data_IF_801339584937
#
_entry.id   IF_801339584937
#
_cell.length_a   1.000
_cell.length_b   1.000
_cell.length_c   1.000
_cell.angle_alpha   90.00
_cell.angle_beta   90.00
_cell.angle_gamma   90.00
#
_symmetry.space_group_name_H-M   'P 1'
#
loop_
_entity.id
_entity.type
_entity.pdbx_description
1 polymer ?
#
# COMPACT_ATOMS: atom_id res chain seq x y z
N UNK A 1 23.98 5.03 40.89
CA UNK A 1 24.90 5.36 39.70
C UNK A 1 25.85 6.31 40.21
N UNK A 2 26.73 6.53 39.87
CA UNK A 2 27.98 7.76 41.23
C UNK A 2 28.38 8.77 39.41
N UNK A 3 27.74 9.92 39.94
CA UNK A 3 28.01 11.11 39.10
C UNK A 3 29.47 11.65 38.59
N UNK A 4 30.28 11.22 39.22
CA UNK A 4 31.77 11.31 39.58
C UNK A 4 32.45 9.98 38.44
N UNK A 5 31.72 8.49 38.31
CA UNK A 5 32.23 7.80 37.24
C UNK A 5 31.55 8.10 35.91
N UNK A 6 30.41 8.78 35.55
CA UNK A 6 29.91 9.15 33.99
C UNK A 6 30.96 9.91 34.08
N UNK A 7 31.20 11.24 34.84
CA UNK A 7 32.33 12.26 34.56
C UNK A 7 33.60 11.60 34.05
N UNK A 8 34.21 10.87 34.40
CA UNK A 8 35.36 10.77 34.09
C UNK A 8 35.22 10.20 32.74
N UNK A 9 34.43 9.55 32.18
CA UNK A 9 33.99 8.34 31.38
C UNK A 9 34.07 9.27 30.11
N UNK A 10 33.51 10.62 30.16
CA UNK A 10 33.46 11.53 29.34
C UNK A 10 34.24 12.10 29.15
N UNK A 11 35.09 12.48 29.73
CA UNK A 11 36.16 13.28 29.89
C UNK A 11 37.34 12.35 29.35
N UNK A 12 37.56 11.20 29.83
CA UNK A 12 38.33 10.28 28.68
C UNK A 12 38.27 10.06 27.59
N UNK A 13 37.04 10.01 27.03
CA UNK A 13 36.37 10.45 25.29
C UNK A 13 36.69 11.35 24.81
N UNK A 14 36.72 12.69 25.51
CA UNK A 14 37.44 13.38 24.62
C UNK A 14 38.94 13.81 24.69
N UNK A 15 39.25 13.34 25.45
CA UNK A 15 41.27 13.14 25.62
C UNK A 15 41.44 11.88 24.33
N UNK A 16 40.75 11.12 24.14
CA UNK A 16 40.90 10.38 22.74
C UNK A 16 41.44 10.75 21.45
N UNK A 17 39.77 11.82 21.52
CA UNK A 17 39.84 12.58 20.06
C UNK A 17 40.65 13.43 19.86
N UNK A 18 41.51 14.45 21.19
CA UNK A 18 42.33 15.38 20.67
C UNK A 18 43.53 14.91 20.03
N UNK A 19 44.08 13.46 20.38
CA UNK A 19 45.62 13.35 20.00
C UNK A 19 45.54 12.22 18.74
N UNK A 20 44.70 12.54 17.72
CA UNK A 20 44.66 11.85 16.53
C UNK A 20 44.71 13.59 15.22
N UNK A 21 44.96 14.50 15.95
CA UNK A 21 44.75 15.55 14.78
C UNK A 21 46.48 15.90 14.16
N UNK A 22 47.22 15.38 14.19
CA UNK A 22 48.63 15.80 14.02
C UNK A 22 49.03 14.73 13.08
N UNK A 23 48.68 14.24 11.84
CA UNK A 23 50.10 13.15 11.03
C UNK A 23 49.60 14.26 9.84
N UNK A 24 50.57 14.72 9.62
CA UNK A 24 51.58 15.78 8.07
C UNK A 24 51.10 14.88 7.20
N UNK A 25 50.48 14.98 6.36
CA UNK A 25 49.72 14.28 4.95
C UNK A 25 50.36 14.38 3.83
N UNK A 26 51.95 13.72 3.96
CA UNK A 26 52.57 14.28 2.44
C UNK A 26 51.25 13.76 1.15
N UNK A 27 50.90 14.86 0.46
CA UNK A 27 50.26 14.26 -0.63
C UNK A 27 51.02 13.84 -1.72
N UNK A 28 51.13 12.45 -2.33
CA UNK A 28 51.73 12.50 -3.59
C UNK A 28 50.80 13.30 -4.38
N UNK A 29 51.63 13.78 -5.55
CA UNK A 29 51.16 14.36 -6.61
C UNK A 29 49.95 13.38 -7.66
N UNK A 30 48.83 12.82 -7.31
CA UNK A 30 48.01 12.12 -8.62
C UNK A 30 48.59 13.03 -9.44
N UNK A 31 49.15 11.71 -10.91
CA UNK A 31 48.67 12.23 -12.36
C UNK A 31 47.19 12.40 -12.67
N UNK A 32 47.01 13.69 -13.53
CA UNK A 32 45.55 13.74 -13.47
C UNK A 32 45.09 12.04 -14.61
N UNK A 33 44.08 11.99 -13.88
CA UNK A 33 43.44 10.69 -14.17
C UNK A 33 43.45 11.12 -15.88
N UNK A 34 42.98 9.89 -17.09
CA UNK A 34 42.46 10.01 -18.52
C UNK A 34 41.12 10.55 -18.13
N UNK A 35 40.49 11.45 -18.73
CA UNK A 35 39.18 12.07 -18.77
C UNK A 35 38.41 11.00 -19.11
N UNK A 36 37.52 10.32 -18.20
CA UNK A 36 36.67 9.29 -19.07
C UNK A 36 35.67 10.37 -19.53
N UNK A 37 35.29 10.47 -20.54
CA UNK A 37 34.18 10.81 -21.37
C UNK A 37 34.10 9.76 -21.98
N UNK A 38 33.43 8.67 -21.45
CA UNK A 38 32.17 7.92 -21.51
C UNK A 38 31.11 8.65 -21.29
N UNK A 39 30.48 9.21 -22.11
CA UNK A 39 28.93 9.07 -22.74
C UNK A 39 28.58 8.25 -22.25
N UNK A 40 28.06 7.99 -21.00
CA UNK A 40 27.22 7.23 -20.26
C UNK A 40 25.86 6.88 -21.18
N UNK A 41 26.18 6.36 -22.35
CA UNK A 41 24.62 5.58 -23.10
C UNK A 41 23.74 5.27 -21.66
N UNK A 42 22.43 5.90 -21.43
CA UNK A 42 21.28 6.07 -21.04
C UNK A 42 20.71 4.42 -20.52
N UNK A 43 21.17 3.43 -19.96
CA UNK A 43 20.42 2.15 -20.21
C UNK A 43 19.14 1.92 -20.10
N UNK A 44 18.24 1.61 -20.58
CA UNK A 44 16.98 1.22 -20.29
C UNK A 44 17.02 0.20 -19.13
N UNK A 45 15.84 0.17 -18.04
CA UNK A 45 15.56 -0.18 -16.83
C UNK A 45 15.82 -1.99 -17.29
N UNK A 46 16.39 -2.56 -15.99
CA UNK A 46 16.56 -4.04 -16.34
C UNK A 46 15.56 -4.73 -16.84
N UNK A 47 15.53 -6.13 -16.93
CA UNK A 47 14.44 -7.03 -16.67
C UNK A 47 13.60 -6.86 -15.45
N UNK A 48 14.91 -7.43 -14.96
CA UNK A 48 15.01 -7.76 -13.05
C UNK A 48 14.32 -6.63 -12.34
N UNK A 49 14.61 -5.39 -12.27
CA UNK A 49 14.04 -4.09 -11.64
C UNK A 49 12.39 -4.25 -12.01
N UNK A 50 11.92 -4.56 -13.65
CA UNK A 50 10.61 -4.65 -14.27
C UNK A 50 9.86 -5.55 -13.02
N UNK A 51 10.65 -6.77 -13.25
CA UNK A 51 9.87 -8.28 -12.35
C UNK A 51 10.06 -8.04 -10.73
N UNK A 52 10.99 -7.15 -10.56
CA UNK A 52 11.02 -6.36 -8.74
C UNK A 52 9.63 -5.84 -9.14
N UNK A 53 9.75 -4.85 -9.57
CA UNK A 53 7.77 -3.56 -9.75
C UNK A 53 7.06 -4.58 -9.93
N UNK A 54 7.14 -5.27 -10.94
CA UNK A 54 5.56 -6.55 -11.31
C UNK A 54 5.23 -7.18 -10.08
N UNK A 55 6.06 -8.22 -8.90
CA UNK A 55 6.09 -8.68 -7.90
C UNK A 55 5.21 -7.53 -6.59
N UNK A 56 5.82 -6.68 -6.55
CA UNK A 56 5.48 -5.29 -5.56
C UNK A 56 3.82 -5.25 -6.22
N UNK A 57 3.76 -4.56 -7.28
CA UNK A 57 2.59 -4.81 -7.66
C UNK A 57 1.37 -5.78 -7.38
N UNK A 58 2.00 -6.79 -7.56
CA UNK A 58 1.03 -8.08 -7.28
C UNK A 58 0.91 -7.88 -6.10
N UNK A 59 1.85 -7.93 -4.96
CA UNK A 59 1.46 -7.86 -3.78
C UNK A 59 0.64 -6.71 -3.17
N UNK A 60 0.56 -5.51 -3.67
CA UNK A 60 -0.32 -4.27 -3.33
C UNK A 60 -1.91 -4.77 -3.88
N UNK A 61 -1.89 -5.30 -4.99
CA UNK A 61 -3.41 -5.47 -5.50
C UNK A 61 -4.01 -6.79 -4.75
N UNK A 62 -3.42 -7.46 -3.98
CA UNK A 62 -3.82 -8.93 -3.17
C UNK A 62 -4.48 -7.99 -2.10
N UNK A 63 -3.20 -7.24 -1.76
CA UNK A 63 -3.91 -6.87 -0.05
C UNK A 63 -4.96 -5.74 -0.21
N UNK A 64 -4.47 -4.64 -1.40
CA UNK A 64 -6.05 -4.24 -1.68
C UNK A 64 -7.54 -4.86 -1.98
N UNK A 65 -7.45 -5.78 -2.61
CA UNK A 65 -8.73 -6.73 -2.78
C UNK A 65 -9.53 -6.53 -1.87
N UNK A 66 -8.06 -7.86 -0.31
CA UNK A 66 -8.93 -7.97 0.64
C UNK A 66 -9.25 -6.90 1.52
N UNK A 67 -8.78 -5.94 1.65
CA UNK A 67 -8.81 -4.61 2.31
C UNK A 67 -10.19 -3.83 2.26
N UNK A 68 -10.68 -3.86 0.63
CA UNK A 68 -11.71 -3.77 0.11
C UNK A 68 -13.16 -4.26 0.44
N UNK A 69 -12.52 -5.69 0.60
CA UNK A 69 -13.77 -7.19 0.69
C UNK A 69 -14.13 -6.78 2.10
N UNK A 70 -13.13 -6.25 3.33
CA UNK A 70 -12.93 -6.30 4.83
C UNK A 70 -13.93 -5.35 4.78
N UNK A 71 -13.74 -4.03 4.14
CA UNK A 71 -14.73 -2.47 4.20
C UNK A 71 -16.05 -2.69 4.14
N UNK A 72 -16.41 -3.33 2.72
CA UNK A 72 -17.51 -4.13 2.59
C UNK A 72 -18.37 -4.79 3.53
N UNK A 73 -17.39 -5.97 3.83
CA UNK A 73 -18.31 -6.92 4.80
C UNK A 73 -18.89 -5.53 6.18
N UNK A 74 -17.91 -4.87 6.82
CA UNK A 74 -18.21 -3.86 8.00
C UNK A 74 -19.76 -3.49 7.34
N UNK A 75 -19.41 -2.46 6.47
CA UNK A 75 -20.54 -2.05 6.07
C UNK A 75 -21.92 -2.38 6.01
N UNK A 76 -21.85 -3.90 5.23
CA UNK A 76 -23.00 -4.57 5.54
C UNK A 76 -23.34 -4.59 6.97
N UNK A 77 -22.83 -5.06 7.89
CA UNK A 77 -23.41 -5.38 9.43
C UNK A 77 -23.86 -4.42 10.45
N UNK A 78 -23.46 -3.14 9.95
CA UNK A 78 -24.67 -2.53 10.12
C UNK A 78 -26.25 -2.50 10.01
N UNK A 79 -27.13 -2.53 11.13
CA UNK A 79 -28.57 -2.97 10.79
C UNK A 79 -29.23 -1.50 10.25
N UNK A 80 -29.25 -0.77 9.78
CA UNK A 80 -30.17 0.18 9.51
C UNK A 80 -31.12 0.17 10.32
N UNK A 81 -31.06 1.00 11.50
CA UNK A 81 -31.66 1.30 12.67
C UNK A 81 -32.49 2.34 11.88
N UNK A 82 -33.37 2.24 11.04
CA UNK A 82 -34.64 3.88 11.11
C UNK A 82 -35.65 2.91 10.19
N UNK A 83 -36.71 3.34 11.19
CA UNK A 83 -38.05 3.67 10.80
C UNK A 83 -39.15 2.53 10.34
N UNK A 84 -39.82 2.23 10.63
CA UNK A 84 -41.16 1.61 10.49
C UNK A 84 -42.28 2.51 9.14
N UNK A 85 -42.67 1.90 7.88
CA UNK A 85 -43.26 2.30 7.16
C UNK A 85 -44.58 1.01 6.76
N UNK A 86 -45.15 0.87 7.37
CA UNK A 86 -46.43 -0.72 6.62
C UNK A 86 -46.40 -0.43 5.13
N UNK A 87 -46.99 -1.41 4.52
CA UNK A 87 -47.07 -1.29 2.57
C UNK A 87 -47.67 -3.15 2.79
N UNK A 88 -48.94 -3.26 2.35
CA UNK A 88 -49.18 -4.22 1.79
C UNK A 88 -49.03 -4.52 0.65
N UNK A 89 -48.71 -5.60 -0.08
CA UNK A 89 -49.90 -6.67 -1.12
C UNK A 89 -48.95 -7.58 -1.81
N UNK A 90 -49.57 -8.54 -1.99
CA UNK A 90 -49.91 -10.04 -2.87
C UNK A 90 -49.67 -9.32 -4.12
N UNK A 91 -49.20 -10.01 -5.08
CA UNK A 91 -49.34 -10.97 -6.25
C UNK A 91 -49.42 -12.77 -6.52
N UNK A 92 -50.01 -13.10 -7.08
CA UNK A 92 -49.99 -14.68 -7.48
C UNK A 92 -49.12 -14.84 -8.88
N UNK A 93 -48.26 -15.79 -9.21
CA UNK A 93 -48.17 -15.91 -10.23
C UNK A 93 -47.48 -17.68 -10.84
N UNK A 94 -48.62 -18.41 -11.01
CA UNK A 94 -47.75 -20.43 -11.48
C UNK A 94 -47.13 -20.60 -12.20
N UNK A 95 -46.29 -21.71 -12.21
CA UNK A 95 -45.68 -22.36 -12.86
C UNK A 95 -44.06 -22.88 -13.26
N UNK A 96 -43.73 -24.17 -12.72
CA UNK A 96 -44.05 -24.72 -13.08
C UNK A 96 -43.18 -26.25 -13.73
N UNK A 97 -42.90 -27.21 -13.01
CA UNK A 97 -42.13 -28.28 -13.03
C UNK A 97 -40.11 -28.16 -13.35
N UNK A 98 -39.45 -28.47 -12.93
CA UNK A 98 -39.13 -29.98 -12.48
C UNK A 98 -37.79 -30.27 -12.31
N UNK A 99 -37.51 -30.90 -10.84
CA UNK A 99 -36.65 -32.08 -11.13
C UNK A 99 -36.39 -32.61 -9.31
N UNK A 100 -36.69 -33.86 -9.42
CA UNK A 100 -36.33 -34.91 -9.05
C UNK A 100 -34.79 -34.82 -8.31
N UNK A 101 -35.02 -34.67 -6.92
CA UNK A 101 -33.74 -35.40 -5.79
C UNK A 101 -32.94 -34.84 -4.73
N UNK A 102 -33.97 -33.80 -4.17
CA UNK A 102 -33.57 -33.41 -2.85
C UNK A 102 -34.45 -33.66 -2.02
N UNK A 103 -35.60 -34.54 -2.14
CA UNK A 103 -36.82 -34.13 -1.03
C UNK A 103 -36.64 -35.19 0.33
N UNK A 104 -35.28 -35.70 0.58
CA UNK A 104 -35.35 -36.70 1.90
C UNK A 104 -35.13 -35.55 3.47
N UNK A 105 -34.03 -34.44 2.64
CA UNK A 105 -33.87 -33.48 3.72
C UNK A 105 -34.64 -31.86 3.79
N UNK A 106 -35.92 -31.86 2.75
CA UNK A 106 -36.70 -30.58 2.83
C UNK A 106 -37.81 -31.63 3.76
N UNK A 107 -38.32 -32.49 3.33
CA UNK A 107 -39.75 -32.94 4.26
C UNK A 107 -39.41 -33.14 5.88
N UNK A 108 -38.33 -33.02 6.41
CA UNK A 108 -38.19 -32.98 7.69
C UNK A 108 -38.39 -31.75 8.42
N UNK A 109 -37.66 -30.88 7.31
CA UNK A 109 -37.85 -29.25 7.71
C UNK A 109 -39.14 -28.70 8.44
N UNK A 110 -39.61 -29.31 6.89
CA UNK A 110 -41.08 -28.61 6.95
C UNK A 110 -42.31 -29.36 7.86
N UNK A 111 -42.34 -30.53 8.69
CA UNK A 111 -42.50 -31.12 9.64
C UNK A 111 -42.26 -30.81 10.61
N UNK A 112 -41.33 -30.26 11.43
CA UNK A 112 -40.61 -29.40 12.63
C UNK A 112 -41.63 -28.30 12.31
N UNK A 113 -41.71 -26.94 11.49
CA UNK A 113 -42.29 -26.14 11.35
C UNK A 113 -44.01 -26.18 11.82
N UNK A 114 -44.45 -27.16 11.65
CA UNK A 114 -46.11 -27.60 11.51
C UNK A 114 -46.46 -27.78 12.97
N UNK A 115 -45.14 -28.16 13.92
CA UNK A 115 -45.85 -28.38 15.40
C UNK A 115 -45.67 -27.77 16.48
N UNK A 116 -44.90 -26.41 15.82
CA UNK A 116 -44.23 -25.53 16.80
C UNK A 116 -45.23 -24.63 16.87
N UNK A 117 -44.99 -23.94 18.10
CA UNK A 117 -45.91 -22.67 18.34
C UNK A 117 -45.22 -21.29 18.27
N UNK A 118 -46.04 -19.94 17.30
CA UNK A 118 -45.22 -19.23 16.76
C UNK A 118 -44.20 -18.35 17.30
N UNK A 119 -44.03 -18.56 18.64
CA UNK A 119 -42.58 -18.11 19.75
C UNK A 119 -41.10 -19.11 19.21
N UNK A 120 -41.83 -20.25 19.20
CA UNK A 120 -40.78 -21.39 19.46
C UNK A 120 -40.08 -21.37 17.61
N UNK A 121 -40.97 -21.18 16.54
CA UNK A 121 -40.75 -20.99 15.55
C UNK A 121 -39.89 -20.05 14.81
N UNK A 122 -40.04 -18.74 15.76
CA UNK A 122 -39.01 -17.49 16.04
C UNK A 122 -37.76 -18.01 16.35
N UNK A 123 -37.85 -18.64 16.92
CA UNK A 123 -36.73 -19.06 17.76
C UNK A 123 -35.87 -19.54 16.79
N UNK A 124 -36.15 -20.78 16.34
CA UNK A 124 -36.05 -21.62 15.83
C UNK A 124 -34.99 -21.15 14.56
N UNK A 125 -36.00 -20.45 13.72
CA UNK A 125 -35.54 -19.54 12.60
C UNK A 125 -34.53 -18.41 12.49
N UNK A 126 -34.67 -17.70 13.87
CA UNK A 126 -33.62 -17.14 14.86
C UNK A 126 -31.98 -18.15 14.89
N UNK A 127 -31.97 -19.20 15.26
CA UNK A 127 -30.90 -19.90 15.56
C UNK A 127 -30.30 -21.01 14.20
N UNK A 128 -31.06 -20.97 13.39
CA UNK A 128 -30.72 -21.45 11.97
C UNK A 128 -30.12 -20.06 11.49
N UNK A 129 -30.66 -18.98 11.67
CA UNK A 129 -29.97 -17.63 11.05
C UNK A 129 -28.69 -17.34 11.34
N UNK A 130 -28.34 -17.90 12.83
CA UNK A 130 -27.12 -17.60 13.34
C UNK A 130 -26.17 -18.88 13.14
N UNK A 131 -26.61 -19.51 13.00
CA UNK A 131 -25.74 -20.87 12.43
C UNK A 131 -25.49 -20.53 11.19
N UNK A 132 -26.15 -20.19 10.18
CA UNK A 132 -25.31 -20.06 8.59
C UNK A 132 -24.38 -18.78 8.64
N UNK A 133 -24.74 -17.78 9.86
CA UNK A 133 -23.76 -16.61 9.53
C UNK A 133 -22.58 -16.46 10.37
N UNK A 134 -22.18 -18.13 11.50
CA UNK A 134 -21.33 -18.29 11.60
C UNK A 134 -20.69 -19.48 10.66
N UNK A 135 -21.16 -20.15 9.67
CA UNK A 135 -20.24 -20.81 9.18
C UNK A 135 -20.03 -20.01 7.88
N UNK A 136 -20.82 -18.93 7.57
CA UNK A 136 -20.34 -18.02 6.77
C UNK A 136 -19.08 -17.08 6.98
N UNK A 137 -18.81 -16.54 8.21
CA UNK A 137 -18.03 -15.82 9.01
C UNK A 137 -16.65 -17.16 9.15
N UNK A 138 -16.82 -18.14 9.28
CA UNK A 138 -15.68 -19.36 9.58
C UNK A 138 -15.27 -19.78 8.16
N UNK A 139 -16.29 -19.63 6.93
CA UNK A 139 -15.46 -19.87 5.59
C UNK A 139 -15.01 -18.42 5.62
N UNK A 140 -15.11 -17.69 5.37
CA UNK A 140 -14.66 -16.12 4.88
C UNK A 140 -13.37 -16.16 5.70
N UNK A 141 -13.05 -16.36 6.91
CA UNK A 141 -12.14 -16.02 7.90
C UNK A 141 -10.93 -17.45 7.10
N UNK A 142 -11.24 -18.32 6.89
CA UNK A 142 -10.71 -19.25 6.17
C UNK A 142 -10.06 -19.38 5.07
N UNK A 143 -10.61 -18.40 4.58
CA UNK A 143 -10.59 -17.76 2.99
C UNK A 143 -9.50 -16.83 2.86
N UNK A 144 -9.58 -15.95 3.89
CA UNK A 144 -9.03 -14.68 4.51
C UNK A 144 -7.45 -15.27 4.88
N UNK A 145 -7.11 -16.50 5.38
CA UNK A 145 -6.05 -16.92 6.17
C UNK A 145 -4.95 -18.02 4.94
N UNK A 146 -5.89 -18.19 3.65
CA UNK A 146 -5.81 -19.14 2.93
C UNK A 146 -4.87 -18.09 1.73
N UNK A 147 -5.27 -16.76 1.80
CA UNK A 147 -5.09 -15.52 1.04
C UNK A 147 -3.68 -15.34 1.86
N UNK A 148 -3.62 -15.01 2.60
CA UNK A 148 -2.28 -14.31 3.60
C UNK A 148 -1.01 -15.65 3.11
N UNK A 149 -1.81 -16.98 3.41
CA UNK A 149 -0.40 -18.01 3.33
C UNK A 149 -0.02 -17.93 1.59
N UNK A 150 -0.81 -17.45 0.76
CA UNK A 150 -0.46 -17.31 -0.62
C UNK A 150 0.29 -15.72 -0.53
N UNK A 151 -0.09 -15.13 0.05
CA UNK A 151 0.81 -13.41 0.24
C UNK A 151 1.89 -13.72 0.75
N UNK A 152 2.51 -14.24 2.03
CA UNK A 152 3.92 -14.86 2.66
C UNK A 152 4.79 -15.70 1.21
N UNK A 153 4.19 -16.04 0.34
CA UNK A 153 4.94 -17.01 -0.76
C UNK A 153 5.38 -16.00 -1.95
N UNK A 154 4.51 -15.13 -1.87
CA UNK A 154 4.48 -13.98 -3.04
C UNK A 154 5.81 -13.19 -2.27
N UNK A 155 5.79 -12.88 -1.02
CA UNK A 155 6.84 -12.08 -0.45
C UNK A 155 8.50 -12.59 -0.31
N UNK A 156 7.92 -14.01 -0.49
CA UNK A 156 9.05 -14.92 -0.80
C UNK A 156 10.19 -14.74 -1.94
N UNK A 157 8.94 -14.91 -3.34
CA UNK A 157 9.55 -14.65 -4.41
C UNK A 157 9.91 -13.06 -4.69
N UNK A 158 9.05 -11.71 -3.74
CA UNK A 158 9.78 -10.26 -3.90
C UNK A 158 11.12 -10.84 -3.48
N UNK A 159 11.94 -11.45 -2.03
CA UNK A 159 13.00 -11.43 -1.98
C UNK A 159 14.04 -12.27 -2.96
N UNK A 160 13.43 -12.82 -3.86
CA UNK A 160 14.31 -13.63 -4.66
C UNK A 160 14.43 -12.54 -5.81
N UNK A 161 13.40 -11.83 -6.26
CA UNK A 161 13.91 -10.59 -7.61
C UNK A 161 14.22 -9.51 -6.91
N UNK A 162 14.17 -9.52 -5.74
CA UNK A 162 15.10 -8.53 -5.48
C UNK A 162 16.73 -8.74 -5.21
N UNK A 163 16.62 -10.14 -4.65
CA UNK A 163 18.70 -10.55 -4.71
C UNK A 163 18.96 -10.88 -6.00
N UNK A 164 18.10 -11.03 -7.01
CA UNK A 164 18.02 -10.66 -8.64
C UNK A 164 18.57 -9.60 -9.35
N UNK A 165 18.14 -8.57 -8.70
CA UNK A 165 18.44 -7.35 -9.10
C UNK A 165 19.24 -6.66 -8.64
N UNK A 166 20.08 -6.94 -7.00
CA UNK A 166 20.88 -6.21 -6.28
C UNK A 166 22.19 -6.09 -7.13
N UNK A 167 22.36 -6.78 -7.42
CA UNK A 167 23.53 -7.48 -8.13
C UNK A 167 23.89 -6.29 -8.80
N UNK A 168 22.90 -6.05 -9.88
CA UNK A 168 22.45 -5.05 -11.46
C UNK A 168 22.60 -3.45 -10.45
N UNK A 169 21.78 -2.99 -9.38
CA UNK A 169 22.05 -1.98 -8.67
C UNK A 169 23.13 -1.51 -8.40
N UNK A 170 23.88 -1.80 -7.61
CA UNK A 170 25.55 -1.95 -7.44
C UNK A 170 26.33 -1.77 -9.00
N UNK A 171 26.27 -2.61 -9.78
CA UNK A 171 26.81 -2.30 -10.71
C UNK A 171 26.18 -0.70 -11.80
N UNK A 172 25.21 -0.78 -11.41
CA UNK A 172 24.34 0.91 -11.82
C UNK A 172 24.61 1.51 -10.62
N UNK A 173 26.06 1.56 -9.73
CA UNK A 173 25.97 2.52 -8.97
C UNK A 173 24.65 3.22 -8.04
N UNK A 174 23.71 2.20 -7.57
CA UNK A 174 22.77 2.80 -6.86
C UNK A 174 23.21 3.48 -5.36
N UNK A 175 22.93 4.60 -4.82
CA UNK A 175 23.49 4.77 -3.75
C UNK A 175 22.93 3.52 -2.55
N UNK A 176 24.08 3.52 -1.73
CA UNK A 176 23.99 2.25 -0.83
C UNK A 176 22.89 1.80 0.08
N UNK A 177 22.52 3.53 0.35
CA UNK A 177 21.65 3.71 1.48
C UNK A 177 20.15 3.78 0.37
N UNK A 178 19.64 3.70 -0.79
CA UNK A 178 18.63 3.47 -1.13
C UNK A 178 18.58 1.84 -0.96
N UNK A 179 19.73 1.09 -1.06
CA UNK A 179 19.45 -0.43 -0.98
C UNK A 179 19.60 -1.27 0.36
N UNK A 180 19.77 -0.05 1.14
CA UNK A 180 19.43 -1.07 3.19
C UNK A 180 18.37 -0.41 2.63
N UNK A 181 17.75 0.66 2.52
CA UNK A 181 16.35 1.34 2.48
C UNK A 181 15.19 0.39 2.00
N UNK A 182 15.70 -0.34 0.85
CA UNK A 182 14.82 -1.16 0.36
C UNK A 182 14.73 -2.69 0.37
N UNK A 183 15.99 -3.14 1.16
CA UNK A 183 15.99 -4.46 2.03
C UNK A 183 15.11 -4.10 3.18
N UNK A 184 14.94 -2.85 4.10
CA UNK A 184 15.06 -2.80 5.45
C UNK A 184 13.45 -2.84 5.23
N UNK A 185 12.57 -2.07 4.24
CA UNK A 185 11.35 -2.22 3.79
C UNK A 185 10.93 -3.63 3.13
N UNK A 186 11.59 -4.45 2.61
CA UNK A 186 11.10 -5.54 2.47
C UNK A 186 10.94 -6.65 3.67
N UNK A 187 12.24 -6.71 4.57
CA UNK A 187 12.22 -7.15 6.28
C UNK A 187 10.91 -6.65 6.25
N UNK A 188 10.66 -5.78 6.31
CA UNK A 188 9.45 -5.28 7.24
C UNK A 188 7.99 -5.91 6.83
N UNK A 189 8.03 -5.97 5.57
CA UNK A 189 7.05 -6.72 5.06
C UNK A 189 6.73 -7.91 5.45
N UNK A 190 8.36 -9.03 5.13
CA UNK A 190 8.32 -10.10 5.58
C UNK A 190 7.68 -10.35 7.40
N UNK A 191 8.12 -9.17 8.28
CA UNK A 191 7.64 -9.43 8.96
C UNK A 191 6.00 -9.38 10.02
N UNK A 192 5.81 -8.17 8.74
CA UNK A 192 4.49 -7.49 8.98
C UNK A 192 3.42 -8.21 8.23
N UNK A 193 3.93 -9.42 7.11
CA UNK A 193 2.93 -10.63 6.80
C UNK A 193 2.72 -11.40 7.69
N UNK A 194 2.61 -11.44 8.41
CA UNK A 194 2.51 -12.62 10.10
C UNK A 194 1.79 -12.25 10.75
N UNK A 195 1.39 -10.76 10.89
CA UNK A 195 0.62 -10.22 11.71
C UNK A 195 -0.97 -10.36 11.18
N UNK A 196 -0.87 -10.87 9.47
CA UNK A 196 -2.28 -10.88 8.85
C UNK A 196 -3.49 -9.85 8.84
N UNK A 197 -2.57 -8.83 8.79
CA UNK A 197 -3.48 -7.51 8.89
C UNK A 197 -3.53 -6.84 7.59
N UNK A 198 -4.24 -6.58 6.69
CA UNK A 198 -4.34 -6.46 5.29
C UNK A 198 -3.86 -4.63 5.49
N UNK A 199 -4.30 -3.71 6.07
CA UNK A 199 -4.15 -2.44 6.48
C UNK A 199 -2.67 -2.24 7.15
N UNK A 200 -1.49 -2.63 8.00
CA UNK A 200 -0.26 -2.65 8.36
C UNK A 200 0.56 -3.32 6.77
N UNK A 201 0.04 -4.17 6.32
CA UNK A 201 0.79 -4.58 5.08
C UNK A 201 0.79 -3.76 4.08
N UNK A 202 -0.43 -3.30 3.71
CA UNK A 202 -0.62 -2.02 2.37
C UNK A 202 -0.13 -0.82 2.88
N UNK A 203 0.37 -0.58 4.47
CA UNK A 203 1.27 0.49 4.44
C UNK A 203 3.15 -0.12 4.31
N UNK A 204 3.34 -1.40 5.11
CA UNK A 204 4.70 -1.87 4.66
C UNK A 204 4.80 -1.95 3.09
N UNK A 205 4.10 -2.69 2.51
CA UNK A 205 4.25 -2.64 0.98
C UNK A 205 4.25 -1.35 0.05
N UNK A 206 3.76 0.03 0.79
CA UNK A 206 4.17 1.31 -0.01
C UNK A 206 5.20 1.66 0.61
N UNK A 207 6.13 1.09 1.59
CA UNK A 207 7.46 1.78 1.51
C UNK A 207 8.06 1.09 0.31
N UNK A 208 8.42 -0.16 -0.03
CA UNK A 208 8.93 -0.53 -1.28
C UNK A 208 8.30 0.59 -2.19
N UNK A 209 7.58 1.34 -2.62
CA UNK A 209 7.16 2.59 -3.40
C UNK A 209 8.15 3.61 -3.68
N UNK A 210 8.33 3.89 -1.67
CA UNK A 210 8.73 5.04 -1.72
C UNK A 210 10.12 4.81 -2.23
N UNK A 211 10.99 3.89 -2.12
CA UNK A 211 12.19 3.92 -2.42
C UNK A 211 12.56 3.16 -4.26
N UNK A 212 11.54 2.23 -4.84
CA UNK A 212 11.90 1.81 -5.79
C UNK A 212 12.07 2.80 -7.05
N UNK A 213 11.41 4.54 -6.99
CA UNK A 213 12.03 5.32 -7.81
C UNK A 213 13.52 5.57 -7.98
N UNK A 214 14.27 5.54 -7.10
CA UNK A 214 15.65 5.54 -6.61
C UNK A 214 16.32 4.56 -7.65
N UNK A 215 16.55 3.91 -7.50
CA UNK A 215 16.61 2.48 -9.16
C UNK A 215 16.29 3.17 -10.34
N UNK A 216 14.72 3.41 -10.50
CA UNK A 216 14.68 3.96 -11.86
C UNK A 216 14.97 5.22 -12.37
N UNK A 217 15.54 6.26 -11.32
CA UNK A 217 16.49 7.31 -11.75
C UNK A 217 18.07 6.75 -12.28
N UNK A 218 18.71 5.42 -11.98
CA UNK A 218 19.96 4.83 -12.72
C UNK A 218 19.56 4.96 -14.26
N UNK A 219 18.43 4.60 -14.70
CA UNK A 219 17.90 4.60 -16.06
C UNK A 219 17.42 5.33 -16.83
N UNK A 220 17.45 5.52 -18.16
CA UNK A 220 16.64 5.97 -19.15
C UNK A 220 14.94 5.59 -19.02
N UNK A 221 14.17 6.53 -18.56
CA UNK A 221 12.63 6.34 -17.82
C UNK A 221 11.95 6.86 -18.87
N UNK A 222 10.93 5.94 -19.62
CA UNK A 222 9.88 6.63 -20.26
C UNK A 222 9.08 8.03 -19.07
N UNK A 223 8.62 7.22 -18.03
CA UNK A 223 7.51 7.87 -17.06
C UNK A 223 8.87 8.59 -16.07
N UNK A 224 8.64 9.62 -15.60
CA UNK A 224 9.78 10.15 -14.19
C UNK A 224 9.27 9.53 -13.76
N UNK A 225 10.38 9.17 -12.31
CA UNK A 225 10.42 8.06 -11.62
C UNK A 225 9.61 9.23 -10.12
N UNK A 226 9.44 10.42 -10.30
CA UNK A 226 9.33 11.33 -9.20
C UNK A 226 7.60 11.11 -8.95
N UNK A 227 6.98 10.77 -10.29
CA UNK A 227 5.61 10.52 -10.43
C UNK A 227 5.21 9.22 -9.68
N UNK A 228 5.94 8.35 -9.36
CA UNK A 228 5.79 7.43 -8.39
C UNK A 228 6.02 7.43 -7.27
N UNK A 229 7.09 8.52 -6.82
CA UNK A 229 7.10 9.08 -5.16
C UNK A 229 5.41 9.59 -4.97
N UNK A 230 5.67 10.40 -5.43
CA UNK A 230 3.73 10.91 -5.82
C UNK A 230 2.96 10.16 -5.50
N UNK A 231 2.82 8.43 -6.08
CA UNK A 231 1.48 8.20 -5.80
C UNK A 231 2.00 7.16 -5.15
N UNK A 232 2.88 7.24 -4.02
CA UNK A 232 3.61 6.56 -2.77
C UNK A 232 2.99 7.67 -1.91
N UNK A 233 3.28 8.98 -1.81
CA UNK A 233 2.66 9.71 -0.80
C UNK A 233 1.06 9.92 -0.82
N UNK A 234 0.48 10.34 -1.87
CA UNK A 234 -0.72 10.14 -2.34
C UNK A 234 -1.74 9.24 -1.46
N UNK A 235 -1.05 7.54 -1.59
CA UNK A 235 -1.56 6.58 -1.23
C UNK A 235 -1.39 6.38 0.76
N UNK A 236 -0.08 6.87 1.18
CA UNK A 236 0.49 7.24 2.36
C UNK A 236 -1.10 8.12 2.85
N UNK A 237 -1.45 9.17 2.37
CA UNK A 237 -2.21 9.93 3.24
C UNK A 237 -3.59 9.31 3.07
N UNK A 238 -4.08 8.39 2.12
CA UNK A 238 -5.31 7.53 1.56
C UNK A 238 -5.56 6.70 2.84
N UNK A 239 -4.07 6.16 3.13
CA UNK A 239 -4.50 4.98 4.49
C UNK A 239 -4.41 5.21 5.50
N UNK A 240 -3.35 6.15 6.19
CA UNK A 240 -3.46 6.87 7.11
C UNK A 240 -4.92 7.53 7.98
N UNK A 241 -5.71 8.87 6.87
CA UNK A 241 -6.69 8.28 6.79
C UNK A 241 -7.62 8.10 7.19
N UNK A 242 -7.92 7.07 7.04
CA UNK A 242 -8.94 6.06 7.29
C UNK A 242 -8.80 5.44 8.84
N UNK A 243 -7.74 5.55 9.46
CA UNK A 243 -7.69 5.24 11.20
C UNK A 243 -7.60 7.09 11.38
N UNK A 244 -8.02 7.88 11.08
CA UNK A 244 -7.67 9.42 11.24
C UNK A 244 -6.27 9.74 12.05
N UNK A 245 -5.29 9.34 11.63
CA UNK A 245 -3.93 9.35 11.81
C UNK A 245 -3.63 10.96 10.69
N UNK A 246 -3.97 12.32 11.33
CA UNK A 246 -3.81 13.56 11.15
C UNK A 246 -2.86 13.91 11.00
N UNK A 247 -1.78 13.49 11.94
CA UNK A 247 -0.39 13.87 12.54
C UNK A 247 0.73 13.14 11.69
N UNK A 248 0.25 12.16 10.48
CA UNK A 248 1.35 11.22 9.85
C UNK A 248 1.15 11.66 8.92
N UNK A 249 -0.19 12.40 8.41
CA UNK A 249 -0.46 13.15 6.91
C UNK A 249 0.40 14.90 6.79
N UNK A 250 0.39 15.25 7.31
CA UNK A 250 1.38 17.08 7.39
C UNK A 250 2.78 16.53 7.01
N UNK A 251 4.20 15.43 7.43
CA UNK A 251 5.06 15.41 6.52
C UNK A 251 4.96 14.64 5.32
N UNK A 252 4.10 13.53 5.36
CA UNK A 252 3.76 12.98 3.93
C UNK A 252 3.28 14.31 2.71
N UNK A 253 2.01 15.06 3.33
CA UNK A 253 2.14 16.18 2.48
C UNK A 253 3.40 17.28 1.87
N UNK A 254 3.59 17.88 3.12
CA UNK A 254 4.83 18.50 2.44
C UNK A 254 5.58 17.52 1.65
N UNK A 255 6.21 16.21 1.87
CA UNK A 255 6.78 15.58 1.11
C UNK A 255 6.31 15.37 -0.42
N UNK A 256 4.96 15.58 -0.65
CA UNK A 256 4.43 15.17 -1.86
C UNK A 256 4.45 17.04 -2.69
N UNK A 257 4.35 18.16 -2.03
CA UNK A 257 4.44 19.15 -2.41
C UNK A 257 6.23 19.31 -2.89
N UNK A 258 7.08 18.97 -2.23
CA UNK A 258 8.30 19.31 -2.61
C UNK A 258 8.51 18.49 -3.67
N UNK A 259 7.84 17.42 -4.04
CA UNK A 259 8.24 16.01 -4.89
C UNK A 259 7.72 17.21 -5.92
N UNK A 260 6.44 16.97 -6.00
CA UNK A 260 5.91 17.96 -7.28
C UNK A 260 6.50 19.14 -7.67
N UNK A 261 7.32 20.16 -6.80
CA UNK A 261 7.70 21.12 -7.39
C UNK A 261 8.97 20.43 -7.68
N UNK A 262 9.65 19.65 -8.08
CA UNK A 262 11.10 18.47 -8.58
C UNK A 262 9.97 17.84 -10.32
N UNK A 263 9.25 17.53 -10.39
CA UNK A 263 8.50 16.62 -10.84
C UNK A 263 8.61 17.44 -12.15
N UNK A 264 7.21 18.62 -11.97
CA UNK A 264 6.79 19.26 -12.60
C UNK A 264 7.96 19.80 -14.10
N UNK A 265 9.14 20.52 -13.76
CA UNK A 265 10.02 21.22 -14.53
C UNK A 265 10.29 20.20 -15.63
N UNK A 266 10.56 18.60 -15.57
CA UNK A 266 10.80 17.18 -16.12
C UNK A 266 9.85 16.56 -16.92
N UNK A 267 8.69 17.28 -17.22
CA UNK A 267 7.73 17.31 -17.97
C UNK A 267 7.64 17.76 -19.24
N UNK A 268 7.26 17.01 -19.71
CA UNK A 268 7.31 17.93 -21.42
C UNK A 268 6.01 19.00 -20.99
N UNK A 269 6.43 20.35 -21.99
CA UNK A 269 5.78 20.92 -21.98
C UNK A 269 3.93 20.67 -22.60
N UNK A 270 3.42 19.92 -23.36
CA UNK A 270 1.95 19.62 -23.94
C UNK A 270 1.49 18.86 -22.92
N UNK A 271 2.00 18.42 -22.06
CA UNK A 271 1.53 18.37 -20.45
C UNK A 271 1.11 19.47 -19.49
N UNK A 272 1.01 20.53 -20.14
CA UNK A 272 0.96 21.88 -19.40
C UNK A 272 -0.43 21.81 -18.53
N UNK A 273 -1.43 21.65 -19.21
CA UNK A 273 -2.78 21.21 -18.83
C UNK A 273 -2.95 20.58 -17.91
N UNK A 274 -2.68 18.98 -18.00
CA UNK A 274 -2.35 18.56 -16.80
C UNK A 274 -1.63 18.79 -15.91
N UNK A 275 -0.49 19.55 -15.61
CA UNK A 275 0.15 20.21 -14.17
C UNK A 275 -0.44 20.69 -13.93
N UNK A 276 -0.86 21.52 -14.23
CA UNK A 276 -1.72 22.81 -13.98
C UNK A 276 -3.33 22.14 -13.17
N UNK A 277 -3.88 21.50 -13.92
CA UNK A 277 -4.99 20.59 -13.21
C UNK A 277 -4.65 19.25 -12.12
N UNK A 278 -3.15 18.88 -12.17
CA UNK A 278 -2.74 18.47 -11.27
C UNK A 278 -2.35 19.22 -9.85
N UNK A 279 -2.15 20.46 -10.11
CA UNK A 279 -1.58 21.46 -9.16
C UNK A 279 -3.03 22.31 -8.70
N UNK A 280 -4.02 22.19 -9.00
CA UNK A 280 -5.05 22.75 -8.33
C UNK A 280 -5.68 21.43 -7.79
N UNK A 281 -5.81 20.10 -7.94
CA UNK A 281 -5.74 19.05 -6.94
C UNK A 281 -5.15 18.62 -6.12
N UNK A 282 -4.02 18.93 -5.65
CA UNK A 282 -3.15 19.07 -4.99
C UNK A 282 -3.75 20.25 -3.92
N UNK A 283 -3.86 21.43 -4.47
CA UNK A 283 -4.49 22.27 -2.98
C UNK A 283 -5.93 21.98 -2.33
N UNK A 284 -6.47 21.12 -3.42
CA UNK A 284 -7.77 20.71 -3.25
C UNK A 284 -7.33 19.81 -2.09
N UNK A 285 -6.50 18.66 -1.88
CA UNK A 285 -6.45 18.03 -1.63
C UNK A 285 -5.64 17.97 -0.32
N UNK A 286 -4.69 19.01 -0.30
CA UNK A 286 -4.12 19.85 0.89
C UNK A 286 -5.49 20.16 1.92
N UNK A 287 -6.34 20.91 1.35
CA UNK A 287 -7.26 21.62 2.10
C UNK A 287 -8.26 20.54 2.46
N UNK A 288 -8.32 19.52 1.95
CA UNK A 288 -9.20 18.15 2.34
C UNK A 288 -8.43 18.07 3.79
N UNK A 289 -7.23 17.94 4.01
CA UNK A 289 -7.04 17.53 4.62
C UNK A 289 -6.60 18.19 6.48
N UNK A 290 -6.73 19.82 6.14
CA UNK A 290 -6.36 20.95 7.16
C UNK A 290 -8.42 20.44 7.81
N UNK A 291 -8.99 20.28 6.52
CA UNK A 291 -10.69 20.27 7.26
C UNK A 291 -10.59 18.85 7.84
N UNK A 292 -9.81 17.76 7.88
CA UNK A 292 -10.14 16.65 8.59
C UNK A 292 -10.91 16.12 8.22
N UNK A 293 -11.39 15.44 6.90
CA UNK A 293 -12.41 15.26 6.03
C UNK A 293 -11.95 13.60 5.59
N UNK A 294 -11.92 12.70 5.96
CA UNK A 294 -11.66 11.49 4.98
C UNK A 294 -12.53 10.89 3.94
N UNK A 295 -13.59 11.30 4.20
CA UNK A 295 -14.00 10.96 3.01
C UNK A 295 -14.07 11.66 1.45
N UNK A 296 -13.46 13.39 1.72
CA UNK A 296 -13.00 14.18 0.85
C UNK A 296 -11.89 13.71 0.16
N UNK A 297 -10.69 13.50 1.31
CA UNK A 297 -9.43 13.00 1.61
C UNK A 297 -9.46 11.94 0.91
N UNK A 298 -9.90 10.81 0.48
CA UNK A 298 -10.07 9.50 -0.42
C UNK A 298 -10.60 9.78 -1.89
N UNK A 299 -11.97 10.38 -1.85
CA UNK A 299 -12.25 11.01 -3.21
C UNK A 299 -10.90 11.96 -4.26
N UNK A 300 -10.26 12.39 -3.22
CA UNK A 300 -9.45 13.79 -3.91
C UNK A 300 -7.82 13.06 -4.38
N UNK A 301 -7.86 11.89 -3.00
CA UNK A 301 -6.79 11.30 -3.67
C UNK A 301 -6.90 10.09 -5.20
N UNK A 302 -7.64 9.66 -5.14
CA UNK A 302 -8.42 9.15 -6.59
C UNK A 302 -8.21 9.80 -7.47
N UNK A 303 -8.54 11.31 -7.59
CA UNK A 303 -8.07 12.30 -8.55
C UNK A 303 -7.13 12.39 -8.70
N UNK A 304 -6.17 12.85 -7.93
CA UNK A 304 -4.75 13.03 -8.15
C UNK A 304 -4.31 11.64 -9.06
N UNK A 305 -4.30 10.64 -8.61
CA UNK A 305 -3.87 9.54 -9.20
C UNK A 305 -4.24 9.22 -10.73
N UNK A 306 -5.26 9.54 -10.47
CA UNK A 306 -6.26 9.62 -12.13
C UNK A 306 -5.22 10.68 -12.97
N UNK A 307 -4.94 12.10 -12.35
CA UNK A 307 -4.21 12.75 -13.27
C UNK A 307 -2.56 12.41 -13.62
N UNK A 308 -1.54 11.73 -12.53
CA UNK A 308 -0.98 10.93 -12.75
C UNK A 308 -0.50 10.46 -13.67
N UNK A 309 -2.05 9.16 -13.53
CA UNK A 309 -1.90 8.51 -15.33
C UNK A 309 -2.31 8.90 -16.29
N UNK A 310 -2.74 10.18 -16.15
CA UNK A 310 -3.10 11.01 -18.05
C UNK A 310 -1.71 11.20 -18.27
N UNK A 311 -0.89 12.21 -17.15
CA UNK A 311 0.21 12.43 -17.44
C UNK A 311 0.71 11.73 -17.70
N UNK A 312 1.52 10.38 -17.33
CA UNK A 312 2.01 8.94 -18.29
C UNK A 312 1.35 8.46 -19.43
N UNK A 313 0.32 8.83 -19.58
CA UNK A 313 -0.15 8.91 -21.10
C UNK A 313 0.26 9.70 -22.25
N UNK A 314 0.07 10.81 -21.60
CA UNK A 314 0.59 11.53 -22.42
C UNK A 314 2.42 12.01 -22.79
N UNK A 315 2.72 11.07 -21.71
CA UNK A 315 4.10 10.99 -22.17
C UNK A 315 4.96 10.19 -22.94
N UNK A 316 3.85 9.04 -23.81
CA UNK A 316 3.90 8.15 -23.76
C UNK A 316 4.11 8.01 -25.90
N UNK A 317 3.12 9.27 -26.15
CA UNK A 317 2.77 9.99 -27.14
C UNK A 317 3.80 11.21 -28.09
#
# INVERSE_FOLDING_TARGET
MNKRSFLYKVITIFLIIATLGNLASCSPKLKPSPKATEESEEKDPPKELEELKKSIDKIEKALMSMHEEKKKAQQGIIPSQSSGGQGQQNQKGEGGQDKEGQQEKSNSQEQIQIQMNPEELAEYKNQQEKVKLQEELAKKEKETLEKFEDLKKDVLELHEKWNSYEPKAVTALAPQKSMEDFENALNNLTDTIQIKDEYINLLSVNLLYKILPDFYELYKTKEPPDLNRLRYGIKKIKLVAEKDDYNSMKPTLEYLINVWSVARPKLKKDSMSLMNKFEFALNDFKKSIEDKNKVIIDAKAEVLIKIIDEIVQSSKD
#
